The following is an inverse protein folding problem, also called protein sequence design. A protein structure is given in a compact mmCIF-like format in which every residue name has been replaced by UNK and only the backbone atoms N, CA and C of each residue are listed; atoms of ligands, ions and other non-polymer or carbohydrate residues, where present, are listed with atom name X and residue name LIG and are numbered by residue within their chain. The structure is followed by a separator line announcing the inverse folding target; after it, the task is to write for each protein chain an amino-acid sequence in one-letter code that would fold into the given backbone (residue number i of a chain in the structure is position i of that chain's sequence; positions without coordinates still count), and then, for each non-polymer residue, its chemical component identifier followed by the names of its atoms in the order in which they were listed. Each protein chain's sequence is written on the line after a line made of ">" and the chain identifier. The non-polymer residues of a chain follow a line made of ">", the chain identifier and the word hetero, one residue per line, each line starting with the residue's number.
data_IF_360418043550
#
_entry.id   IF_360418043550
#
_cell.length_a   1.000
_cell.length_b   1.000
_cell.length_c   1.000
_cell.angle_alpha   90.00
_cell.angle_beta   90.00
_cell.angle_gamma   90.00
#
_symmetry.space_group_name_H-M   'P 1'
#
loop_
_entity.id
_entity.type
_entity.pdbx_description
1 polymer ?
#
# COMPACT_ATOMS: atom_id res chain seq x y z
N UNK A 1 -20.37 -23.50 53.57
CA UNK A 1 -19.14 -23.14 52.63
C UNK A 1 -18.69 -24.28 51.83
N UNK A 2 -18.80 -24.41 50.95
CA UNK A 2 -18.33 -25.70 50.12
C UNK A 2 -16.86 -25.77 49.46
N UNK A 3 -16.09 -26.62 49.76
CA UNK A 3 -15.81 -27.47 48.37
C UNK A 3 -15.09 -28.72 48.55
N UNK A 4 -15.79 -29.20 47.99
CA UNK A 4 -15.31 -31.07 48.21
C UNK A 4 -13.90 -30.75 47.22
N UNK A 5 -13.07 -32.02 47.66
CA UNK A 5 -11.87 -32.42 47.11
C UNK A 5 -12.09 -33.54 46.11
N UNK A 6 -11.35 -33.34 44.99
CA UNK A 6 -10.39 -34.79 44.52
C UNK A 6 -9.96 -34.41 43.19
N UNK A 7 -8.83 -34.74 43.37
CA UNK A 7 -8.24 -35.77 43.16
C UNK A 7 -8.01 -36.13 41.62
N UNK A 8 -7.02 -36.51 40.50
CA UNK A 8 -5.87 -37.15 40.76
C UNK A 8 -5.05 -36.93 38.89
N UNK A 9 -3.82 -36.86 39.38
CA UNK A 9 -2.14 -36.77 40.01
C UNK A 9 -1.20 -37.00 38.73
N UNK A 10 -0.10 -37.33 39.26
CA UNK A 10 0.88 -37.72 38.35
C UNK A 10 2.07 -36.07 37.28
N UNK A 11 2.87 -36.17 38.27
CA UNK A 11 4.15 -35.61 37.53
C UNK A 11 5.38 -36.84 37.39
N UNK A 12 5.89 -37.15 36.37
CA UNK A 12 7.25 -36.23 35.73
C UNK A 12 7.34 -36.76 34.33
N UNK A 13 8.42 -35.74 33.56
CA UNK A 13 9.26 -35.79 32.18
C UNK A 13 8.89 -35.75 31.02
N UNK A 14 10.13 -35.19 30.23
CA UNK A 14 10.36 -34.30 29.23
C UNK A 14 10.30 -35.43 28.13
N UNK A 15 10.03 -35.34 27.33
CA UNK A 15 10.64 -35.98 25.95
C UNK A 15 10.68 -34.67 24.62
N UNK A 16 11.36 -34.31 24.07
CA UNK A 16 11.55 -33.03 22.87
C UNK A 16 10.86 -32.90 21.66
N UNK A 17 9.85 -32.97 21.70
CA UNK A 17 9.34 -33.35 19.85
C UNK A 17 7.88 -32.36 19.92
N UNK A 18 7.99 -31.13 20.17
CA UNK A 18 7.21 -30.37 19.50
C UNK A 18 7.89 -28.83 18.99
N UNK A 19 9.11 -28.58 19.26
CA UNK A 19 9.60 -27.26 18.58
C UNK A 19 9.01 -26.66 17.02
N UNK A 20 8.15 -27.26 16.70
CA UNK A 20 7.54 -27.05 15.52
C UNK A 20 5.62 -26.26 15.31
N UNK A 21 5.79 -26.04 16.76
CA UNK A 21 4.10 -25.65 16.55
C UNK A 21 3.84 -24.47 17.13
N UNK A 22 5.35 -23.60 17.82
CA UNK A 22 5.62 -22.38 18.22
C UNK A 22 5.32 -21.22 16.98
N UNK A 23 6.03 -21.40 16.04
CA UNK A 23 6.42 -20.97 15.13
C UNK A 23 5.12 -20.25 14.23
N UNK A 24 4.17 -20.85 14.42
CA UNK A 24 2.90 -20.68 14.01
C UNK A 24 1.82 -19.78 14.98
N UNK A 25 2.49 -19.25 16.37
CA UNK A 25 1.63 -18.02 17.09
C UNK A 25 2.43 -16.89 16.82
N UNK A 26 3.29 -16.16 16.19
CA UNK A 26 3.87 -14.91 16.10
C UNK A 26 2.71 -14.24 14.90
N UNK A 27 2.36 -15.09 13.86
CA UNK A 27 1.14 -15.06 13.43
C UNK A 27 -0.19 -14.32 13.47
N UNK A 28 -0.39 -14.65 14.95
CA UNK A 28 -1.72 -14.47 15.80
C UNK A 28 -2.20 -13.09 16.40
N UNK A 29 -1.07 -12.55 16.43
CA UNK A 29 -1.18 -11.07 17.19
C UNK A 29 -1.89 -9.86 16.48
N UNK A 30 -1.42 -9.75 14.92
CA UNK A 30 -1.51 -8.60 14.14
C UNK A 30 -3.34 -8.67 13.81
N UNK A 31 -3.95 -9.88 13.85
CA UNK A 31 -5.30 -9.61 13.44
C UNK A 31 -6.58 -10.07 14.54
N UNK A 32 -6.64 -9.14 15.27
CA UNK A 32 -7.53 -8.98 16.12
C UNK A 32 -7.95 -7.75 16.49
N UNK A 33 -7.30 -6.65 16.71
CA UNK A 33 -7.47 -5.55 17.08
C UNK A 33 -8.31 -4.53 16.18
N UNK A 34 -9.08 -5.00 15.35
CA UNK A 34 -9.23 -4.22 13.50
C UNK A 34 -11.06 -4.37 13.59
N UNK A 35 -11.21 -5.49 14.10
CA UNK A 35 -12.45 -6.10 14.17
C UNK A 35 -13.68 -5.32 15.03
N UNK A 36 -13.10 -4.71 15.89
CA UNK A 36 -14.36 -4.32 16.81
C UNK A 36 -15.07 -2.65 16.75
N UNK A 37 -14.43 -1.79 15.52
CA UNK A 37 -14.79 -0.73 15.12
C UNK A 37 -16.19 -0.96 13.82
N UNK A 38 -16.44 -1.62 13.43
CA UNK A 38 -17.39 -2.06 12.38
C UNK A 38 -19.00 -1.87 13.38
N UNK A 39 -19.38 -2.61 14.56
CA UNK A 39 -20.30 -2.62 15.22
C UNK A 39 -21.01 -1.32 15.13
N UNK A 40 -20.24 -0.56 15.98
CA UNK A 40 -20.44 0.79 16.16
C UNK A 40 -20.64 1.87 15.40
N UNK A 41 -20.07 2.00 14.11
CA UNK A 41 -20.58 2.42 12.82
C UNK A 41 -21.70 2.24 12.29
N UNK A 42 -22.18 1.03 12.29
CA UNK A 42 -23.39 0.27 11.98
C UNK A 42 -24.86 1.22 12.45
N UNK A 43 -23.82 1.23 14.30
CA UNK A 43 -25.54 2.22 14.80
C UNK A 43 -25.54 3.38 14.54
N UNK A 44 -24.36 4.26 13.82
CA UNK A 44 -24.22 5.26 13.72
C UNK A 44 -25.26 5.67 12.44
N UNK A 45 -25.26 4.85 11.33
CA UNK A 45 -25.51 4.64 10.18
C UNK A 45 -26.93 4.84 10.36
N UNK A 46 -27.47 4.24 11.14
CA UNK A 46 -28.98 4.24 11.30
C UNK A 46 -29.41 5.29 11.98
N UNK A 47 -28.80 6.11 12.79
CA UNK A 47 -29.57 7.12 13.27
C UNK A 47 -29.28 8.62 12.43
N UNK A 48 -29.31 8.72 10.89
CA UNK A 48 -29.04 9.61 10.10
C UNK A 48 -30.33 9.41 8.93
N UNK A 49 -30.64 8.74 9.22
CA UNK A 49 -32.11 8.82 8.20
C UNK A 49 -33.00 9.99 8.68
N UNK A 50 -32.94 10.78 9.21
CA UNK A 50 -34.02 11.45 9.89
C UNK A 50 -33.27 13.54 9.17
N UNK A 51 -33.04 13.44 8.78
CA UNK A 51 -32.23 15.33 8.68
C UNK A 51 -32.30 15.53 7.20
N UNK A 52 -32.57 16.56 6.32
CA UNK A 52 -33.48 16.66 5.38
C UNK A 52 -31.93 17.48 4.20
N UNK A 53 -32.16 16.68 3.00
CA UNK A 53 -30.82 16.98 2.47
C UNK A 53 -30.26 18.35 1.85
N UNK A 54 -29.88 18.88 2.31
CA UNK A 54 -29.92 20.89 1.55
C UNK A 54 -28.23 21.29 1.84
N UNK A 55 -26.92 19.89 1.76
CA UNK A 55 -25.76 20.73 1.94
C UNK A 55 -24.95 20.41 0.71
N UNK A 56 -25.22 19.16 -0.40
CA UNK A 56 -24.75 18.09 -1.02
C UNK A 56 -23.67 18.82 -1.95
N UNK A 57 -24.05 19.86 -2.51
CA UNK A 57 -23.24 20.40 -3.75
C UNK A 57 -22.00 20.74 -3.83
N UNK A 58 -21.24 21.21 -2.20
CA UNK A 58 -20.27 21.81 -2.04
C UNK A 58 -19.19 21.04 -1.53
N UNK A 59 -19.27 19.94 -0.44
CA UNK A 59 -18.64 18.46 -0.64
C UNK A 59 -18.39 17.77 -1.74
N UNK A 60 -19.43 17.64 -2.03
CA UNK A 60 -18.95 16.66 -4.16
C UNK A 60 -18.15 17.10 -4.59
N UNK A 61 -18.34 18.23 -4.88
CA UNK A 61 -17.20 19.50 -5.46
C UNK A 61 -15.73 19.63 -5.12
N UNK A 62 -15.75 19.49 -3.34
CA UNK A 62 -14.47 19.31 -2.55
C UNK A 62 -14.04 18.15 -3.06
N UNK A 63 -14.45 17.28 -3.13
CA UNK A 63 -13.67 15.78 -3.17
C UNK A 63 -13.45 15.59 -4.80
N UNK A 64 -14.51 15.85 -5.84
CA UNK A 64 -14.03 15.82 -7.15
C UNK A 64 -12.38 16.76 -7.03
N UNK A 65 -12.51 17.47 -6.86
CA UNK A 65 -10.63 18.71 -7.09
C UNK A 65 -10.28 17.67 -5.91
N UNK A 66 -9.93 17.21 -4.89
CA UNK A 66 -9.40 16.25 -4.51
C UNK A 66 -8.92 15.04 -5.59
N UNK A 67 -9.85 14.52 -5.94
CA UNK A 67 -9.82 13.29 -6.54
C UNK A 67 -8.73 13.93 -8.06
N UNK A 68 -9.00 15.08 -8.55
CA UNK A 68 -8.54 14.96 -9.91
C UNK A 68 -6.66 15.17 -9.59
N UNK A 69 -6.77 16.32 -8.28
CA UNK A 69 -5.20 17.05 -8.03
C UNK A 69 -4.41 15.85 -7.57
N UNK A 70 -5.54 14.94 -6.80
CA UNK A 70 -4.64 13.47 -6.44
C UNK A 70 -3.88 12.43 -7.27
N UNK A 71 -4.61 12.72 -8.09
CA UNK A 71 -4.45 11.76 -9.91
C UNK A 71 -3.67 12.26 -10.18
N UNK A 72 -3.55 13.45 -10.52
CA UNK A 72 -1.78 14.39 -11.48
C UNK A 72 -0.99 13.72 -10.29
N UNK A 73 -1.06 14.14 -9.00
CA UNK A 73 0.59 13.84 -8.05
C UNK A 73 0.60 12.63 -8.60
N UNK A 74 -0.40 11.43 -8.07
CA UNK A 74 -0.37 9.93 -8.25
C UNK A 74 0.33 9.34 -9.78
N UNK A 75 -0.14 10.39 -10.89
CA UNK A 75 0.53 9.83 -12.60
C UNK A 75 1.41 10.45 -12.32
N UNK A 76 2.27 11.25 -12.03
CA UNK A 76 3.65 11.53 -12.11
C UNK A 76 4.52 11.27 -10.84
N UNK A 77 4.17 10.33 -10.00
CA UNK A 77 4.41 9.49 -8.91
C UNK A 77 4.67 7.78 -9.68
N UNK A 78 3.85 7.90 -10.12
CA UNK A 78 4.30 6.29 -11.06
C UNK A 78 4.49 6.71 -12.07
N UNK A 79 5.58 7.38 -12.64
CA UNK A 79 6.07 7.30 -14.04
C UNK A 79 7.41 7.14 -13.37
N UNK A 80 7.68 8.27 -12.35
CA UNK A 80 9.10 8.06 -11.72
C UNK A 80 9.39 6.75 -10.81
N UNK A 81 8.50 5.89 -10.21
CA UNK A 81 8.50 4.83 -9.93
C UNK A 81 8.55 3.49 -10.94
N UNK A 82 8.52 3.69 -11.69
CA UNK A 82 8.52 2.78 -13.02
C UNK A 82 9.27 2.99 -13.94
N UNK A 83 10.22 4.39 -13.96
CA UNK A 83 11.25 4.99 -14.73
C UNK A 83 12.19 5.04 -14.34
N UNK A 84 13.71 4.30 -15.00
CA UNK A 84 14.70 4.28 -14.25
C UNK A 84 15.77 3.91 -15.22
N UNK A 85 16.84 4.13 -15.71
CA UNK A 85 18.62 4.15 -16.17
C UNK A 85 19.63 3.18 -15.35
N UNK A 86 20.09 2.35 -15.24
CA UNK A 86 21.36 1.97 -14.83
C UNK A 86 22.37 3.28 -14.78
N UNK A 87 22.10 4.29 -15.66
CA UNK A 87 23.17 5.09 -15.34
C UNK A 87 22.80 6.54 -15.21
N UNK A 88 21.70 6.86 -14.41
CA UNK A 88 21.28 7.58 -13.84
C UNK A 88 20.45 7.65 -12.14
N UNK A 89 20.89 6.30 -11.64
CA UNK A 89 20.37 5.22 -10.30
C UNK A 89 19.86 6.58 -9.28
N UNK A 90 20.70 7.58 -9.01
CA UNK A 90 20.83 8.31 -7.94
C UNK A 90 19.91 9.69 -8.68
N UNK A 91 19.41 9.76 -9.97
CA UNK A 91 18.59 11.06 -9.72
C UNK A 91 17.14 10.00 -9.67
N UNK A 92 17.21 8.92 -10.67
CA UNK A 92 16.30 8.11 -10.53
C UNK A 92 15.20 7.51 -9.87
N UNK A 93 16.03 7.47 -8.64
CA UNK A 93 15.25 7.01 -7.22
C UNK A 93 15.39 7.87 -6.44
N UNK A 94 15.91 9.27 -6.34
CA UNK A 94 15.45 10.81 -5.78
C UNK A 94 14.23 10.90 -5.65
N UNK A 95 12.99 10.74 -6.30
CA UNK A 95 11.87 11.15 -6.41
C UNK A 95 10.99 11.30 -5.59
N UNK A 96 10.83 9.77 -4.24
CA UNK A 96 10.47 10.03 -3.16
C UNK A 96 10.78 10.34 -2.43
N UNK A 97 11.75 11.50 -1.72
CA UNK A 97 12.10 12.36 -0.97
C UNK A 97 11.29 13.74 -1.44
N UNK A 98 10.97 14.05 -2.56
CA UNK A 98 9.93 15.23 -2.84
C UNK A 98 8.23 14.66 -2.88
N UNK A 99 8.18 13.54 -3.44
CA UNK A 99 6.54 13.43 -3.77
C UNK A 99 6.04 12.13 -3.10
N UNK A 100 6.97 11.78 -2.05
CA UNK A 100 6.29 10.91 -0.60
C UNK A 100 6.04 11.45 0.51
N UNK A 101 5.66 11.06 1.57
CA UNK A 101 5.14 11.38 3.22
C UNK A 101 6.40 10.81 3.79
N UNK A 102 6.54 11.45 4.62
CA UNK A 102 8.12 10.75 5.34
C UNK A 102 8.29 9.21 5.88
N UNK A 103 6.80 8.89 6.37
CA UNK A 103 6.83 7.14 6.51
C UNK A 103 6.95 6.79 4.63
N UNK A 104 6.70 7.09 3.86
CA UNK A 104 6.59 6.62 2.21
C UNK A 104 8.39 6.38 2.32
N UNK A 105 9.04 7.30 2.58
CA UNK A 105 10.49 7.58 2.16
C UNK A 105 11.76 6.69 3.02
N UNK A 106 11.28 6.44 4.36
CA UNK A 106 11.62 5.77 4.91
C UNK A 106 11.71 4.38 4.45
N UNK A 107 10.55 3.58 4.42
CA UNK A 107 10.08 2.36 3.47
C UNK A 107 10.54 2.26 1.74
N UNK A 108 10.44 3.60 1.33
CA UNK A 108 11.25 3.29 -0.23
C UNK A 108 12.73 2.94 -0.03
N UNK A 109 13.12 3.81 1.03
CA UNK A 109 14.39 4.03 1.48
C UNK A 109 15.28 1.99 1.15
N UNK A 110 14.20 2.04 2.53
CA UNK A 110 14.49 0.17 2.80
C UNK A 110 14.76 -1.25 1.60
N UNK A 111 13.57 -0.81 0.78
CA UNK A 111 13.14 -1.30 -0.15
C UNK A 111 14.26 -1.15 -1.53
N UNK A 112 14.56 0.12 -1.64
CA UNK A 112 15.48 0.68 -2.75
C UNK A 112 16.34 0.05 -2.89
N UNK A 113 17.53 0.10 -1.47
CA UNK A 113 18.87 -0.46 -1.96
C UNK A 113 19.23 -1.67 -2.82
N UNK A 114 18.45 -2.89 -2.41
CA UNK A 114 18.57 -4.28 -3.45
C UNK A 114 18.41 -4.09 -4.72
N UNK A 115 16.95 -3.16 -5.12
CA UNK A 115 16.64 -2.70 -6.39
C UNK A 115 17.94 -2.09 -7.36
N UNK A 116 18.56 -1.00 -6.55
CA UNK A 116 19.50 -0.46 -7.25
C UNK A 116 20.95 -1.50 -7.93
N UNK A 117 21.33 -2.05 -6.79
CA UNK A 117 22.16 -2.93 -7.53
C UNK A 117 21.76 -4.19 -8.26
N UNK A 118 20.92 -4.61 -8.01
CA UNK A 118 20.31 -5.46 -8.80
C UNK A 118 19.65 -4.66 -10.73
N UNK A 119 19.50 -3.66 -10.75
CA UNK A 119 19.58 -2.69 -11.93
C UNK A 119 21.12 -2.21 -12.40
N UNK A 120 21.81 -2.37 -11.50
CA UNK A 120 23.30 -1.69 -12.30
C UNK A 120 24.07 -3.39 -12.43
N UNK A 121 23.62 -4.31 -11.58
CA UNK A 121 24.54 -5.37 -12.48
C UNK A 121 24.07 -6.11 -13.01
N UNK A 122 22.41 -5.98 -13.95
CA UNK A 122 21.49 -6.18 -15.09
C UNK A 122 21.73 -4.90 -16.43
N UNK A 123 22.20 -4.20 -15.73
CA UNK A 123 22.21 -2.82 -16.59
C UNK A 123 20.43 -2.39 -17.33
N UNK A 124 19.60 -2.37 -16.22
CA UNK A 124 18.02 -2.27 -16.55
C UNK A 124 18.34 -0.75 -17.00
N UNK A 125 16.93 -0.50 -17.78
CA UNK A 125 16.42 0.22 -18.35
C UNK A 125 15.34 0.28 -18.22
N UNK A 126 13.93 0.86 -18.03
CA UNK A 126 12.90 0.69 -17.63
C UNK A 126 12.29 2.54 -18.07
N UNK A 127 11.62 2.36 -19.08
CA UNK A 127 10.07 3.59 -19.16
C UNK A 127 8.73 3.02 -19.02
N UNK A 128 8.50 4.01 -18.44
CA UNK A 128 7.13 3.97 -17.47
C UNK A 128 6.06 4.74 -18.43
N UNK A 129 4.81 4.71 -18.61
CA UNK A 129 3.64 5.60 -18.80
C UNK A 129 2.09 5.36 -18.75
N UNK A 130 2.05 5.62 -17.68
CA UNK A 130 0.29 5.74 -17.24
C UNK A 130 -0.25 5.69 -18.33
N UNK A 131 -0.98 4.88 -18.51
CA UNK A 131 -2.40 4.37 -19.79
C UNK A 131 -3.26 4.96 -19.16
N UNK A 132 -4.06 4.40 -18.13
CA UNK A 132 -5.16 5.23 -17.22
C UNK A 132 -5.47 5.05 -16.03
N UNK A 133 -5.90 6.09 -15.36
CA UNK A 133 -6.16 5.57 -14.33
C UNK A 133 -7.57 5.98 -13.43
N UNK A 134 -8.10 5.83 -11.97
CA UNK A 134 -8.74 6.19 -11.44
C UNK A 134 -9.37 6.64 -10.15
N UNK A 135 -9.26 7.66 -9.92
CA UNK A 135 -9.25 8.10 -8.49
C UNK A 135 -10.40 8.18 -7.82
N UNK A 136 -10.45 7.65 -6.37
CA UNK A 136 -11.75 8.30 -5.17
C UNK A 136 -11.15 8.48 -3.86
N UNK A 137 -11.73 9.50 -3.65
CA UNK A 137 -11.70 10.21 -2.43
C UNK A 137 -12.35 9.37 -1.15
N UNK A 138 -11.75 9.04 -0.30
CA UNK A 138 -11.52 8.88 1.38
C UNK A 138 -12.74 9.81 1.63
N UNK A 139 -11.91 11.55 1.67
CA UNK A 139 -12.24 12.66 2.31
C UNK A 139 -11.77 13.71 1.08
N UNK A 140 -11.15 15.24 1.74
CA UNK A 140 -10.78 16.24 0.98
C UNK A 140 -9.50 15.66 1.22
N UNK A 141 -8.46 15.10 2.28
CA UNK A 141 -6.86 15.61 1.88
C UNK A 141 -6.29 13.71 1.59
N UNK A 142 -7.51 12.78 1.39
CA UNK A 142 -7.13 11.54 1.18
C UNK A 142 -7.65 10.89 0.38
N UNK A 143 -7.23 10.29 -0.97
CA UNK A 143 -7.54 9.95 -1.81
C UNK A 143 -6.71 8.72 -2.29
N UNK A 144 -7.56 7.56 -3.08
CA UNK A 144 -6.71 5.90 -3.60
C UNK A 144 -6.89 6.35 -4.71
N UNK A 145 -5.77 5.84 -6.10
CA UNK A 145 -5.75 6.25 -7.17
C UNK A 145 -5.10 5.09 -7.30
N UNK A 146 -5.65 4.44 -8.04
CA UNK A 146 -5.67 2.69 -9.11
C UNK A 146 -5.06 3.73 -10.50
N UNK A 147 -3.88 2.86 -11.27
CA UNK A 147 -3.42 3.34 -12.17
C UNK A 147 -2.48 1.99 -13.08
N UNK A 148 -3.11 2.42 -14.12
CA UNK A 148 -2.63 1.37 -15.59
C UNK A 148 -1.60 1.83 -15.92
N UNK A 149 -0.21 1.06 -15.62
CA UNK A 149 1.10 1.73 -16.10
C UNK A 149 1.50 0.35 -17.44
N UNK A 150 1.97 1.08 -18.64
CA UNK A 150 2.73 0.16 -19.35
C UNK A 150 3.96 0.63 -19.46
N UNK A 151 4.98 -0.38 -18.78
CA UNK A 151 6.67 -0.50 -18.61
C UNK A 151 7.12 -0.86 -19.18
N UNK A 152 8.03 -0.35 -20.48
CA UNK A 152 9.04 -1.54 -21.41
C UNK A 152 10.53 -1.75 -20.61
N UNK A 153 10.55 -2.83 -20.47
CA UNK A 153 12.32 -3.02 -19.82
C UNK A 153 12.86 -3.62 -20.59
N UNK A 154 14.45 -2.99 -20.70
CA UNK A 154 15.75 -3.93 -21.33
C UNK A 154 16.50 -3.76 -20.08
N UNK A 155 17.63 -5.35 -20.50
CA UNK A 155 18.49 -5.55 -19.67
C UNK A 155 19.68 -6.10 -20.10
N UNK A 156 21.12 -6.13 -19.87
CA UNK A 156 22.01 -6.73 -20.35
C UNK A 156 21.86 -8.76 -20.34
N UNK A 157 21.42 -9.03 -22.10
CA UNK A 157 21.41 -10.39 -22.10
C UNK A 157 20.22 -10.34 -22.49
N UNK A 158 18.85 -9.57 -22.49
CA UNK A 158 17.51 -9.18 -23.33
C UNK A 158 17.49 -9.21 -24.95
N UNK A 159 17.64 -9.91 -25.52
CA UNK A 159 17.58 -9.83 -27.33
C UNK A 159 16.37 -9.01 -27.44
N UNK A 160 15.44 -8.79 -26.60
CA UNK A 160 14.09 -7.32 -27.18
C UNK A 160 13.79 -6.83 -25.69
N UNK A 161 13.44 -5.24 -25.87
CA UNK A 161 12.41 -5.10 -24.88
C UNK A 161 11.25 -5.77 -24.37
N UNK A 162 11.06 -5.76 -23.40
CA UNK A 162 9.73 -6.74 -22.63
C UNK A 162 8.67 -5.57 -22.40
N UNK A 163 7.36 -5.98 -22.63
CA UNK A 163 6.51 -4.87 -21.85
C UNK A 163 5.76 -5.51 -20.98
N UNK A 164 5.63 -5.55 -19.59
CA UNK A 164 5.33 -5.31 -18.37
C UNK A 164 4.13 -4.02 -18.03
N UNK A 165 3.34 -5.04 -17.79
CA UNK A 165 2.00 -3.87 -17.21
C UNK A 165 1.59 -3.82 -15.80
N UNK A 166 2.37 -3.12 -15.39
CA UNK A 166 2.09 -2.80 -13.79
C UNK A 166 0.43 -1.83 -13.87
N UNK A 167 -0.22 -2.77 -12.30
CA UNK A 167 -1.30 -2.14 -12.09
C UNK A 167 -1.02 -1.86 -10.35
N UNK A 168 -1.02 -0.66 -10.17
CA UNK A 168 -0.28 0.31 -9.09
C UNK A 168 -1.80 1.32 -8.44
N UNK A 169 -2.06 0.95 -7.01
CA UNK A 169 -2.43 1.31 -5.99
C UNK A 169 -1.96 1.93 -5.40
N UNK A 170 -2.07 3.34 -5.35
CA UNK A 170 -1.28 4.33 -4.40
C UNK A 170 -2.77 5.09 -3.60
N UNK A 171 -2.10 4.95 -2.36
CA UNK A 171 -2.57 6.15 -1.27
C UNK A 171 -2.10 7.43 -1.21
N UNK A 172 -2.87 8.60 -1.61
CA UNK A 172 -2.46 9.67 -1.76
C UNK A 172 -2.91 10.58 0.01
N UNK A 173 -1.95 11.17 0.28
CA UNK A 173 -2.28 11.69 1.28
C UNK A 173 -2.14 13.40 1.11
N UNK A 174 -2.55 14.54 1.68
CA UNK A 174 -2.46 15.84 1.85
C UNK A 174 -1.67 16.57 2.75
N UNK A 175 -0.63 17.00 2.29
CA UNK A 175 0.22 17.52 3.73
C UNK A 175 0.67 18.80 3.16
N UNK A 176 0.65 20.01 3.94
CA UNK A 176 0.76 21.64 3.81
C UNK A 176 0.43 22.11 2.38
N UNK A 177 -0.74 21.30 1.54
CA UNK A 177 -1.46 22.44 0.83
C UNK A 177 -1.28 20.87 -0.64
N UNK A 178 0.05 20.32 -0.17
CA UNK A 178 0.56 19.27 -1.32
C UNK A 178 0.04 17.65 -1.36
N UNK A 179 -0.14 17.06 -2.58
CA UNK A 179 -0.34 15.59 -2.38
C UNK A 179 1.05 14.82 -2.50
N UNK A 180 0.87 13.81 -1.65
CA UNK A 180 2.29 13.00 -1.55
C UNK A 180 1.57 11.62 -1.29
N UNK A 181 2.74 10.58 -1.95
CA UNK A 181 2.39 9.17 -1.66
C UNK A 181 2.41 9.09 -0.67
N UNK A 182 1.71 8.31 0.31
CA UNK A 182 1.97 7.43 1.52
C UNK A 182 2.02 6.09 1.59
N UNK A 183 1.35 5.42 0.56
CA UNK A 183 1.63 4.24 0.50
C UNK A 183 1.35 3.61 -0.92
N UNK A 184 2.36 2.38 -1.72
CA UNK A 184 1.80 1.90 -2.97
C UNK A 184 1.94 0.19 -2.68
N UNK A 185 0.58 0.22 -3.63
CA UNK A 185 0.48 -1.33 -3.61
C UNK A 185 0.43 -1.90 -5.14
N UNK A 186 1.07 -3.09 -5.39
CA UNK A 186 1.59 -3.87 -6.90
C UNK A 186 0.03 -4.95 -6.95
N UNK A 187 -1.09 -4.72 -7.86
CA UNK A 187 -1.93 -5.41 -7.95
C UNK A 187 -1.96 -6.67 -9.27
N UNK A 188 -1.35 -7.58 -8.47
CA UNK A 188 -0.93 -9.02 -9.10
C UNK A 188 -2.50 -9.64 -9.21
N UNK A 189 -2.83 -9.71 -10.51
CA UNK A 189 -4.42 -10.62 -10.59
C UNK A 189 -3.92 -11.87 -10.92
N UNK A 190 -3.64 -12.49 -9.75
CA UNK A 190 -3.48 -13.89 -10.03
C UNK A 190 -4.39 -14.28 -8.68
N UNK A 191 -5.82 -14.41 -8.94
CA UNK A 191 -6.66 -15.17 -8.21
C UNK A 191 -6.38 -16.91 -8.46
N UNK A 192 -6.09 -17.18 -6.94
CA UNK A 192 -6.26 -18.85 -6.90
C UNK A 192 -7.57 -19.30 -6.79
#
# INVERSE_FOLDING_TARGET
>A
MSSEASSAAEDPDLDPVDKLKQWRQISAVLAVLLVGSVITLMFLIRSAENDEPTSGGSSAQVLRAAEKAADAAARQAAVSLTTYDYASLEEDFSWAETAGTAKFQDQYAEVSAPIRELVTETRAHAEGTVVDSAARAVDADHVTVLLFVDQTLTSKGSDRPTLDQPRLTMMMVREDGRWLLDEVKLSNLTSN
#
